data_IF_158215497282
#
_entry.id   IF_158215497282
#
_cell.length_a   1.000
_cell.length_b   1.000
_cell.length_c   1.000
_cell.angle_alpha   90.00
_cell.angle_beta   90.00
_cell.angle_gamma   90.00
#
_symmetry.space_group_name_H-M   'P 1'
#
loop_
_entity.id
_entity.type
_entity.pdbx_description
1 polymer ?
#
# COMPACT_ATOMS: atom_id res chain seq x y z
N UNK A 1 -12.57 1.71 33.83
CA UNK A 1 -11.25 2.12 33.20
C UNK A 1 -11.47 2.11 31.38
N UNK A 2 -11.06 3.88 31.47
CA UNK A 2 -11.54 4.21 30.17
C UNK A 2 -10.71 5.27 30.17
N UNK A 3 -9.84 4.76 29.12
CA UNK A 3 -8.56 5.20 28.31
C UNK A 3 -9.48 6.12 27.29
N UNK A 4 -9.33 7.49 27.51
CA UNK A 4 -9.53 8.71 26.21
C UNK A 4 -7.99 8.90 25.37
N UNK A 5 -8.58 8.68 24.47
CA UNK A 5 -7.49 9.05 23.43
C UNK A 5 -7.56 10.25 22.90
N UNK A 6 -6.76 10.78 23.06
CA UNK A 6 -5.99 12.19 22.82
C UNK A 6 -5.13 12.24 21.15
N UNK A 7 -5.71 13.02 20.36
CA UNK A 7 -5.02 13.26 19.23
C UNK A 7 -3.61 13.95 19.30
N UNK A 8 -2.46 14.12 19.05
CA UNK A 8 -1.39 14.76 19.04
C UNK A 8 -1.24 15.66 18.01
N UNK A 9 -1.20 16.67 17.83
CA UNK A 9 -1.41 17.82 16.85
C UNK A 9 -0.03 18.02 16.73
N UNK A 10 0.65 17.14 15.45
CA UNK A 10 2.09 18.10 15.03
C UNK A 10 1.96 19.38 14.60
N UNK A 11 2.95 20.00 14.66
CA UNK A 11 3.32 21.65 13.90
C UNK A 11 3.70 21.07 12.41
N UNK A 12 3.19 22.17 12.13
CA UNK A 12 3.88 21.80 10.05
C UNK A 12 5.08 21.43 9.80
N UNK A 13 4.76 20.79 8.85
CA UNK A 13 6.15 20.45 8.05
C UNK A 13 5.89 21.16 7.16
N UNK A 14 5.97 22.24 6.31
CA UNK A 14 6.34 22.70 5.11
C UNK A 14 6.79 21.48 4.16
N UNK A 15 6.75 20.78 3.84
CA UNK A 15 7.21 19.98 2.75
C UNK A 15 7.63 21.00 1.41
N UNK A 16 9.14 20.99 1.19
CA UNK A 16 9.49 21.73 0.38
C UNK A 16 8.94 21.52 -1.28
N UNK A 17 8.86 22.45 -2.20
CA UNK A 17 8.41 22.71 -2.97
C UNK A 17 8.96 21.34 -4.28
N UNK A 18 10.06 20.81 -4.36
CA UNK A 18 10.55 19.87 -4.92
C UNK A 18 9.89 18.34 -4.96
N UNK A 19 9.42 18.04 -4.04
CA UNK A 19 8.80 16.85 -3.55
C UNK A 19 6.87 16.77 -4.37
N UNK A 20 6.83 18.07 -4.85
CA UNK A 20 5.42 18.12 -5.57
C UNK A 20 5.96 17.49 -6.80
N UNK A 21 7.19 17.78 -7.43
CA UNK A 21 7.21 17.74 -8.82
C UNK A 21 7.59 15.71 -8.81
N UNK A 22 8.28 15.37 -8.18
CA UNK A 22 8.40 13.75 -8.05
C UNK A 22 6.97 13.21 -8.14
N UNK A 23 6.14 13.46 -7.75
CA UNK A 23 5.14 12.99 -7.39
C UNK A 23 3.68 12.61 -8.89
N UNK A 24 4.91 13.96 -9.73
CA UNK A 24 3.97 14.21 -11.19
C UNK A 24 4.51 13.21 -12.28
N UNK A 25 5.71 12.35 -12.18
CA UNK A 25 6.10 11.83 -12.81
C UNK A 25 6.36 10.69 -13.16
N UNK A 26 5.29 10.25 -11.56
CA UNK A 26 4.83 8.14 -12.26
C UNK A 26 3.97 7.83 -12.96
N UNK A 27 4.64 7.49 -14.26
CA UNK A 27 3.71 6.61 -14.96
C UNK A 27 2.37 5.66 -14.35
N UNK A 28 0.98 5.97 -14.36
CA UNK A 28 0.21 5.63 -14.12
C UNK A 28 -0.10 4.36 -14.69
N UNK A 29 0.30 2.72 -14.40
CA UNK A 29 -0.44 1.78 -15.01
C UNK A 29 -2.02 2.58 -15.49
N UNK A 30 -2.69 2.57 -16.21
CA UNK A 30 -3.86 2.47 -16.52
C UNK A 30 -4.42 0.85 -15.99
N UNK A 31 -5.52 0.96 -15.38
CA UNK A 31 -6.46 -0.23 -16.11
C UNK A 31 -7.01 -0.59 -14.54
N UNK A 32 -7.68 0.25 -13.11
CA UNK A 32 -8.50 0.41 -12.22
C UNK A 32 -9.78 0.03 -12.52
N UNK A 33 -10.03 -0.06 -13.35
CA UNK A 33 -11.80 0.18 -13.98
C UNK A 33 -12.30 -1.02 -14.30
N UNK A 34 -11.77 -2.05 -14.20
CA UNK A 34 -12.53 -3.32 -14.42
C UNK A 34 -12.98 -4.23 -13.15
N UNK A 35 -12.59 -3.95 -12.05
CA UNK A 35 -12.96 -4.68 -11.03
C UNK A 35 -14.43 -4.73 -10.39
N UNK A 36 -14.68 -3.09 -10.51
CA UNK A 36 -16.19 -2.78 -9.86
C UNK A 36 -17.43 -3.07 -10.61
N UNK A 37 -17.33 -3.89 -11.62
CA UNK A 37 -18.79 -4.29 -12.59
C UNK A 37 -19.03 -5.48 -12.68
N UNK A 38 -18.26 -6.82 -11.72
CA UNK A 38 -18.66 -8.03 -11.96
C UNK A 38 -19.14 -8.61 -10.87
N UNK A 39 -19.49 -8.03 -9.28
CA UNK A 39 -20.15 -8.31 -8.70
C UNK A 39 -21.70 -8.30 -8.88
N UNK A 40 -22.27 -7.52 -9.79
CA UNK A 40 -23.24 -7.52 -9.67
C UNK A 40 -24.52 -8.47 -9.99
N UNK A 41 -24.32 -9.28 -11.48
CA UNK A 41 -25.06 -9.86 -12.00
C UNK A 41 -24.91 -11.30 -10.96
N UNK A 42 -23.93 -11.95 -10.43
CA UNK A 42 -23.31 -13.53 -9.35
C UNK A 42 -24.28 -13.11 -8.08
N UNK A 43 -24.50 -11.62 -7.47
CA UNK A 43 -25.14 -11.87 -6.20
C UNK A 43 -26.33 -11.75 -5.86
N UNK A 44 -26.95 -11.51 -7.47
CA UNK A 44 -28.30 -11.32 -7.68
C UNK A 44 -28.70 -12.42 -7.87
N UNK A 45 -28.74 -13.58 -8.75
CA UNK A 45 -28.62 -14.77 -8.86
C UNK A 45 -29.12 -15.83 -7.72
N UNK A 46 -27.90 -15.61 -6.63
CA UNK A 46 -27.83 -16.10 -4.99
C UNK A 46 -29.12 -15.77 -4.59
N UNK A 47 -29.16 -13.97 -4.34
CA UNK A 47 -30.46 -13.75 -3.66
C UNK A 47 -31.56 -14.24 -4.49
N UNK A 48 -31.90 -14.10 -5.65
CA UNK A 48 -32.98 -14.45 -5.99
C UNK A 48 -33.39 -15.89 -5.70
N UNK A 49 -32.38 -16.88 -5.89
CA UNK A 49 -32.37 -18.26 -5.68
C UNK A 49 -32.50 -18.61 -3.72
N UNK A 50 -32.21 -17.72 -3.70
CA UNK A 50 -32.25 -17.71 -1.66
C UNK A 50 -33.86 -17.06 -1.32
N UNK A 51 -34.33 -16.69 -2.34
CA UNK A 51 -35.82 -15.86 -2.02
C UNK A 51 -36.80 -16.93 -2.74
N UNK A 52 -36.34 -17.20 -3.62
CA UNK A 52 -37.49 -18.71 -4.06
C UNK A 52 -37.59 -20.04 -3.24
N UNK A 53 -36.49 -20.27 -2.70
CA UNK A 53 -36.06 -20.91 -1.28
C UNK A 53 -37.40 -20.78 0.01
N UNK A 54 -37.45 -19.31 0.34
CA UNK A 54 -38.21 -18.87 1.28
C UNK A 54 -39.43 -18.77 0.63
N UNK A 55 -39.59 -18.46 -0.03
CA UNK A 55 -41.26 -18.64 -1.17
C UNK A 55 -41.77 -20.41 -1.06
N UNK A 56 -40.94 -20.97 -1.45
CA UNK A 56 -41.40 -22.43 -1.38
C UNK A 56 -41.53 -22.71 0.18
N UNK A 57 -40.94 -22.26 0.44
CA UNK A 57 -41.50 -22.65 2.49
C UNK A 57 -42.91 -21.80 2.90
N UNK A 58 -42.80 -20.80 2.78
CA UNK A 58 -43.86 -19.69 2.45
C UNK A 58 -45.32 -20.69 2.13
N UNK A 59 -45.35 -21.00 1.28
CA UNK A 59 -45.97 -21.88 0.46
C UNK A 59 -46.77 -23.12 1.08
N UNK A 60 -45.42 -24.02 1.63
CA UNK A 60 -45.81 -25.08 2.32
C UNK A 60 -46.34 -24.89 3.29
N UNK A 61 -46.28 -23.42 4.33
CA UNK A 61 -47.20 -22.88 5.10
C UNK A 61 -48.67 -22.21 5.21
N UNK A 62 -48.35 -21.93 3.89
CA UNK A 62 -49.62 -21.79 3.62
C UNK A 62 -50.74 -22.30 3.15
N UNK A 63 -50.50 -23.15 2.92
CA UNK A 63 -51.18 -24.60 2.51
C UNK A 63 -51.16 -25.95 3.22
N UNK A 64 -50.98 -25.78 4.44
CA UNK A 64 -50.89 -26.62 5.31
C UNK A 64 -50.28 -28.12 5.07
N UNK A 65 -49.47 -28.11 3.65
CA UNK A 65 -48.90 -29.22 3.50
C UNK A 65 -47.33 -29.73 3.64
N UNK A 66 -46.86 -29.14 5.25
CA UNK A 66 -45.46 -29.08 5.64
C UNK A 66 -45.13 -30.73 5.71
N UNK A 67 -46.31 -31.73 6.40
CA UNK A 67 -45.96 -33.09 6.14
C UNK A 67 -45.45 -33.78 5.40
N UNK A 68 -45.65 -33.31 3.63
CA UNK A 68 -45.87 -33.88 2.86
C UNK A 68 -45.18 -32.86 1.99
N UNK A 69 -44.47 -31.56 2.06
CA UNK A 69 -43.74 -30.92 0.99
C UNK A 69 -42.49 -30.49 2.41
N UNK A 70 -42.06 -31.35 3.16
CA UNK A 70 -41.07 -30.64 3.94
C UNK A 70 -39.75 -29.60 3.45
N UNK A 71 -39.11 -30.10 2.34
CA UNK A 71 -38.31 -29.91 1.62
C UNK A 71 -37.82 -29.24 0.26
N UNK A 72 -37.88 -28.26 -0.42
CA UNK A 72 -37.66 -27.60 -1.24
C UNK A 72 -36.76 -28.07 -2.42
N UNK A 73 -37.69 -28.08 -3.70
CA UNK A 73 -37.27 -29.21 -4.74
C UNK A 73 -35.72 -29.34 -5.03
N UNK A 74 -34.59 -29.88 -5.12
CA UNK A 74 -33.30 -30.60 -4.95
C UNK A 74 -32.85 -29.46 -6.21
N UNK A 75 -33.34 -29.51 -7.03
CA UNK A 75 -33.22 -28.70 -8.77
C UNK A 75 -32.47 -27.39 -7.95
N UNK A 76 -33.55 -26.53 -7.07
CA UNK A 76 -33.25 -25.39 -6.46
C UNK A 76 -32.26 -25.02 -5.53
N UNK A 77 -32.00 -25.84 -4.77
CA UNK A 77 -31.07 -25.89 -3.79
C UNK A 77 -29.88 -26.41 -4.50
N UNK A 78 -30.05 -27.08 -5.11
CA UNK A 78 -28.58 -27.38 -6.07
C UNK A 78 -27.94 -26.33 -7.12
N UNK A 79 -28.73 -25.56 -7.40
CA UNK A 79 -28.99 -24.16 -8.68
C UNK A 79 -28.28 -22.93 -7.14
N UNK A 80 -28.82 -23.09 -6.43
CA UNK A 80 -28.32 -22.12 -5.21
C UNK A 80 -26.92 -22.24 -5.12
N UNK A 81 -26.49 -23.47 -4.37
CA UNK A 81 -25.19 -24.29 -3.85
C UNK A 81 -24.43 -23.65 -5.41
N UNK A 82 -24.49 -23.87 -6.52
CA UNK A 82 -23.82 -23.33 -7.45
C UNK A 82 -23.61 -21.72 -7.29
N UNK A 83 -24.69 -20.84 -7.43
CA UNK A 83 -24.28 -19.74 -7.17
C UNK A 83 -23.32 -19.41 -6.63
N UNK A 84 -23.58 -19.78 -5.01
CA UNK A 84 -22.54 -20.05 -3.59
C UNK A 84 -21.13 -19.82 -3.81
N UNK A 85 -21.22 -20.98 -4.12
CA UNK A 85 -19.85 -21.29 -5.00
C UNK A 85 -19.02 -20.47 -5.99
N UNK A 86 -19.53 -20.22 -6.77
CA UNK A 86 -19.18 -18.88 -7.37
C UNK A 86 -18.37 -17.28 -6.70
N UNK A 87 -19.87 -17.03 -6.01
CA UNK A 87 -19.53 -15.98 -5.15
C UNK A 87 -17.93 -16.83 -4.21
N UNK A 88 -18.33 -17.48 -3.81
CA UNK A 88 -16.62 -18.07 -2.94
C UNK A 88 -15.45 -17.70 -4.03
N UNK A 89 -15.68 -18.27 -4.93
CA UNK A 89 -14.82 -18.17 -6.18
C UNK A 89 -14.09 -16.44 -6.65
N UNK A 90 -15.14 -16.15 -6.37
CA UNK A 90 -15.07 -14.42 -6.44
C UNK A 90 -13.98 -13.82 -5.50
N UNK A 91 -14.52 -14.36 -3.80
CA UNK A 91 -13.67 -13.75 -3.10
C UNK A 91 -12.92 -13.82 -3.28
N UNK A 92 -11.79 -14.93 -3.22
CA UNK A 92 -10.76 -16.05 -3.36
C UNK A 92 -10.25 -15.03 -4.30
N UNK A 93 -10.36 -14.77 -5.47
CA UNK A 93 -10.06 -13.94 -6.58
C UNK A 93 -9.61 -12.35 -6.31
N UNK A 94 -10.80 -11.87 -5.43
CA UNK A 94 -10.75 -10.19 -5.20
C UNK A 94 -9.53 -10.47 -3.85
N UNK A 95 -9.42 -10.87 -3.45
CA UNK A 95 -8.52 -11.26 -1.69
C UNK A 95 -6.94 -11.77 -2.48
N UNK A 96 -6.83 -12.91 -3.63
CA UNK A 96 -5.52 -12.56 -3.68
C UNK A 96 -5.27 -11.22 -4.75
N UNK A 97 -6.01 -11.15 -5.56
CA UNK A 97 -5.68 -9.57 -6.26
C UNK A 97 -5.53 -8.27 -5.23
N UNK A 98 -6.40 -8.28 -3.94
CA UNK A 98 -5.46 -7.31 -2.65
C UNK A 98 -4.65 -7.84 -1.72
N UNK A 99 -4.50 -8.76 -1.60
CA UNK A 99 -2.96 -9.25 -1.29
C UNK A 99 -1.82 -9.30 -2.47
N UNK A 100 -1.90 -9.30 -3.63
CA UNK A 100 -0.86 -8.89 -4.54
C UNK A 100 -0.49 -7.68 -4.92
N UNK A 101 -1.48 -6.68 -4.58
CA UNK A 101 -1.32 -4.96 -4.22
C UNK A 101 -0.62 -4.80 -2.81
N UNK A 102 -1.27 -5.35 -1.73
CA UNK A 102 -0.14 -5.08 -0.60
C UNK A 102 0.86 -5.41 -0.73
N UNK A 103 1.60 -6.46 -1.09
CA UNK A 103 2.69 -6.89 -1.21
C UNK A 103 3.74 -6.07 -2.12
N UNK A 104 2.87 -5.54 -3.42
CA UNK A 104 3.57 -4.78 -4.37
C UNK A 104 4.02 -3.49 -3.55
N UNK A 105 3.31 -3.00 -3.04
CA UNK A 105 3.19 -1.66 -2.45
C UNK A 105 4.31 -1.56 -1.12
N UNK A 106 4.40 -2.75 -0.66
CA UNK A 106 5.27 -3.03 0.64
C UNK A 106 6.51 -2.82 0.42
N UNK A 107 6.72 -3.83 -0.90
CA UNK A 107 8.05 -3.99 -1.26
C UNK A 107 8.73 -2.19 -2.34
N UNK A 108 7.63 -1.51 -3.20
CA UNK A 108 8.12 -0.33 -3.29
C UNK A 108 8.11 0.57 -2.09
N UNK A 109 7.38 0.88 -1.01
CA UNK A 109 7.57 1.40 0.10
C UNK A 109 8.88 0.99 0.83
N UNK A 110 9.51 -0.25 0.78
CA UNK A 110 10.88 -0.51 1.31
C UNK A 110 11.95 -0.27 0.33
N UNK A 111 11.94 -0.29 -0.92
CA UNK A 111 12.77 0.13 -1.84
C UNK A 111 13.03 1.96 -2.12
N UNK A 112 11.81 2.61 -1.65
CA UNK A 112 12.05 4.13 -1.46
C UNK A 112 12.93 4.60 0.36
N UNK A 113 12.24 3.52 0.91
CA UNK A 113 12.69 3.99 2.34
C UNK A 113 14.57 3.39 2.20
N UNK A 114 14.94 2.52 1.62
CA UNK A 114 16.44 2.51 1.48
C UNK A 114 16.82 3.22 0.26
N UNK A 115 16.34 4.19 -0.82
CA UNK A 115 16.74 5.18 -1.43
C UNK A 115 17.20 6.05 -0.47
N UNK A 116 15.80 6.91 0.15
CA UNK A 116 16.23 7.72 1.07
C UNK A 116 17.13 7.59 2.14
N UNK A 117 17.47 6.71 3.03
CA UNK A 117 18.66 6.53 3.57
C UNK A 117 19.85 6.48 3.23
N UNK A 118 20.28 6.02 1.36
CA UNK A 118 20.86 5.66 1.29
C UNK A 118 21.69 7.25 0.42
N UNK A 119 20.57 8.10 -0.16
CA UNK A 119 21.03 9.85 -0.28
C UNK A 119 21.63 10.29 1.08
N UNK A 120 20.82 9.84 2.43
CA UNK A 120 20.81 10.68 3.69
C UNK A 120 22.53 10.10 4.16
N UNK A 121 22.78 8.91 3.85
CA UNK A 121 23.96 8.34 4.18
C UNK A 121 25.83 9.13 3.42
N UNK A 122 24.76 9.44 2.07
CA UNK A 122 25.80 10.09 0.83
C UNK A 122 25.92 11.33 1.37
N UNK A 123 24.76 12.05 1.43
CA UNK A 123 24.86 13.27 2.03
C UNK A 123 26.01 13.61 3.44
N UNK A 124 25.88 12.74 4.00
CA UNK A 124 26.40 13.01 5.27
C UNK A 124 28.01 12.59 5.36
N UNK A 125 28.88 11.43 4.20
CA UNK A 125 29.93 11.53 3.99
C UNK A 125 30.32 12.49 3.14
N UNK A 126 29.95 13.50 2.67
CA UNK A 126 30.39 14.58 1.61
C UNK A 126 30.99 15.75 3.18
N UNK A 127 30.62 15.64 4.27
CA UNK A 127 30.80 16.64 5.28
C UNK A 127 32.33 16.65 5.51
N UNK A 128 33.15 17.50 4.86
CA UNK A 128 34.86 17.29 5.05
C UNK A 128 34.96 17.49 6.84
N UNK A 129 35.82 16.66 7.32
CA UNK A 129 36.79 16.92 8.40
C UNK A 129 37.56 17.88 8.94
N UNK A 130 37.33 19.07 9.59
CA UNK A 130 37.74 19.68 9.75
C UNK A 130 39.43 19.53 9.63
N UNK A 131 40.09 20.53 9.04
CA UNK A 131 41.53 20.64 9.17
C UNK A 131 41.84 20.14 10.08
N UNK A 132 43.22 19.38 10.55
CA UNK A 132 43.57 19.34 11.53
C UNK A 132 44.86 20.34 11.64
N UNK A 133 45.10 21.04 12.65
CA UNK A 133 46.12 22.35 12.86
C UNK A 133 47.70 21.83 12.77
N UNK A 134 47.98 22.87 11.93
CA UNK A 134 50.32 22.42 11.41
C UNK A 134 50.55 22.42 12.74
N UNK A 135 51.31 21.77 13.37
CA UNK A 135 52.20 22.21 13.63
C UNK A 135 53.49 22.67 12.93
N UNK A 136 53.53 24.03 13.53
CA UNK A 136 54.92 24.44 12.96
C UNK A 136 56.02 24.13 13.76
N UNK A 137 56.61 23.66 13.18
CA UNK A 137 58.69 23.65 13.20
C UNK A 137 59.15 23.01 12.20
N UNK A 138 59.89 23.96 11.92
CA UNK A 138 61.05 23.90 10.73
C UNK A 138 62.05 24.85 11.66
N UNK A 139 62.73 24.97 11.88
CA UNK A 139 63.94 25.83 12.26
C UNK A 139 65.21 25.66 12.00
N UNK A 140 65.48 27.14 11.44
CA UNK A 140 67.13 27.14 11.23
C UNK A 140 67.84 26.42 10.10
N UNK A 141 69.05 27.57 9.71
CA UNK A 141 70.27 27.57 8.60
C UNK A 141 69.80 27.64 7.89
N UNK A 142 70.39 28.51 6.52
CA UNK A 142 71.25 29.12 6.67
C UNK A 142 72.32 29.82 5.40
N UNK A 143 72.26 30.94 5.04
CA UNK A 143 73.78 31.63 3.79
C UNK A 143 73.19 32.72 3.59
N UNK A 144 74.33 33.77 3.59
CA UNK A 144 73.93 35.33 3.31
C UNK A 144 74.59 34.90 1.59
N UNK A 145 73.78 35.90 0.74
CA UNK A 145 74.11 36.74 -0.07
C UNK A 145 74.08 38.40 -0.25
N UNK A 146 75.52 38.47 -0.66
CA UNK A 146 76.31 39.61 -0.67
C UNK A 146 75.77 40.99 -1.73
N UNK A 147 75.39 41.70 -1.37
CA UNK A 147 75.35 43.44 -1.47
C UNK A 147 75.56 43.49 -2.99
N UNK A 148 74.84 44.02 -3.83
CA UNK A 148 75.88 44.94 -5.15
C UNK A 148 74.83 46.03 -5.15
N UNK A 149 75.28 46.92 -4.77
CA UNK A 149 75.71 48.77 -4.79
C UNK A 149 75.79 49.33 -6.01
N UNK A 150 75.06 50.05 -7.09
CA UNK A 150 75.49 50.20 -8.10
C UNK A 150 75.03 51.94 -8.80
N UNK A 151 75.45 52.94 -8.52
CA UNK A 151 75.36 54.15 -9.00
C UNK A 151 74.33 54.55 -10.16
#
# INVERSE_FOLDING_TARGET
>A
MHQQWQPQKKPGMLLPCHLLQILRASPHPRSGGECAFFLSPMSQNAVIKTGQVYGFYADVRKLGIEKYGPRPPRALTASLGREIEKYDQLCDAMESHLLRAITVLQRDLSREEKRIKAEAEAAMAIIPKPPSPATSAHDTTGFPITIFHNH
#
